data_IF_745554244274
#
_entry.id   IF_745554244274
#
_cell.length_a   1.000
_cell.length_b   1.000
_cell.length_c   1.000
_cell.angle_alpha   90.00
_cell.angle_beta   90.00
_cell.angle_gamma   90.00
#
_symmetry.space_group_name_H-M   'P 1'
#
loop_
_entity.id
_entity.type
_entity.pdbx_description
1 polymer ?
#
# COMPACT_ATOMS: atom_id res chain seq x y z
N UNK A 1 0.08 13.98 -12.02
CA UNK A 1 0.11 13.59 -10.66
C UNK A 1 1.41 13.21 -10.59
N UNK A 2 1.86 13.30 -9.44
CA UNK A 2 3.40 12.99 -9.03
C UNK A 2 3.51 11.33 -9.18
N UNK A 3 5.07 10.93 -9.08
CA UNK A 3 5.00 9.31 -9.31
C UNK A 3 5.16 8.44 -7.95
N UNK A 4 4.09 9.01 -6.93
CA UNK A 4 3.74 8.54 -5.41
C UNK A 4 2.50 8.69 -5.53
N UNK A 5 1.68 9.40 -6.39
CA UNK A 5 0.21 9.59 -6.18
C UNK A 5 -0.31 8.41 -7.17
N UNK A 6 0.58 8.22 -8.29
CA UNK A 6 0.44 7.45 -8.97
C UNK A 6 0.55 5.93 -8.94
N UNK A 7 1.48 5.68 -8.11
CA UNK A 7 2.09 4.53 -7.02
C UNK A 7 0.95 4.22 -6.36
N UNK A 8 0.29 4.94 -5.39
CA UNK A 8 -0.47 4.87 -4.44
C UNK A 8 -1.72 4.30 -4.72
N UNK A 9 -1.77 5.13 -6.31
CA UNK A 9 -3.65 4.78 -6.64
C UNK A 9 -3.45 3.50 -7.33
N UNK A 10 -1.96 3.05 -8.26
CA UNK A 10 -2.15 2.03 -8.82
C UNK A 10 -1.93 0.85 -7.20
N UNK A 11 -2.08 0.78 -6.37
CA UNK A 11 -2.30 0.15 -4.92
C UNK A 11 -3.41 -0.14 -4.30
N UNK A 12 -3.85 0.90 -4.21
CA UNK A 12 -5.34 1.20 -3.74
C UNK A 12 -6.39 0.24 -4.82
N UNK A 13 -5.91 0.53 -6.02
CA UNK A 13 -6.93 -0.35 -7.30
C UNK A 13 -6.25 -1.81 -7.30
N UNK A 14 -5.13 -2.30 -6.67
CA UNK A 14 -4.90 -3.67 -7.09
C UNK A 14 -5.33 -4.24 -5.28
N UNK A 15 -5.77 -3.58 -4.13
CA UNK A 15 -6.05 -3.69 -3.09
C UNK A 15 -7.57 -4.23 -3.13
N UNK A 16 -8.41 -3.11 -3.84
CA UNK A 16 -10.15 -3.33 -3.87
C UNK A 16 -10.21 -4.34 -4.92
N UNK A 17 -9.12 -4.71 -6.19
CA UNK A 17 -9.45 -6.13 -7.03
C UNK A 17 -9.23 -7.05 -6.07
N UNK A 18 -8.13 -7.08 -5.10
CA UNK A 18 -8.23 -8.83 -4.09
C UNK A 18 -8.73 -8.72 -3.27
N UNK A 19 -9.75 -7.65 -3.16
CA UNK A 19 -11.15 -7.85 -1.67
C UNK A 19 -11.94 -9.29 -1.84
N UNK A 20 -12.25 -9.94 -2.97
CA UNK A 20 -12.44 -11.79 -2.78
C UNK A 20 -11.12 -12.38 -3.21
N UNK A 21 -10.22 -12.08 -3.26
CA UNK A 21 -9.04 -13.22 -3.52
C UNK A 21 -8.63 -13.83 -2.07
N UNK A 22 -9.26 -14.24 -1.49
CA UNK A 22 -8.78 -14.94 -0.45
C UNK A 22 -6.98 -15.43 -0.02
N UNK A 23 -6.42 -15.58 -1.65
CA UNK A 23 -5.09 -15.99 -1.16
C UNK A 23 -4.09 -14.25 -1.16
N UNK A 24 -4.66 -13.38 -1.63
CA UNK A 24 -3.78 -12.34 -2.39
C UNK A 24 -4.63 -11.21 -0.75
N UNK A 25 -5.26 -11.11 -0.94
CA UNK A 25 -6.05 -10.44 0.05
C UNK A 25 -5.45 -10.33 1.85
N UNK A 26 -5.06 -11.37 2.31
CA UNK A 26 -4.37 -11.40 3.54
C UNK A 26 -3.05 -10.86 4.19
N UNK A 27 -2.22 -11.57 2.35
CA UNK A 27 -0.87 -11.25 2.32
C UNK A 27 -0.68 -9.43 2.11
N UNK A 28 -1.86 -8.81 1.16
CA UNK A 28 -1.95 -7.37 1.34
C UNK A 28 -2.02 -6.69 2.32
N UNK A 29 -2.93 -7.25 3.56
CA UNK A 29 -3.63 -6.95 4.46
C UNK A 29 -2.34 -6.89 5.78
N UNK A 30 -1.18 -8.14 5.13
CA UNK A 30 0.11 -8.24 6.69
C UNK A 30 0.65 -6.48 6.12
N UNK A 31 1.58 -6.56 4.65
CA UNK A 31 2.24 -6.17 4.22
C UNK A 31 1.80 -4.48 4.52
N UNK A 32 0.28 -4.38 4.32
CA UNK A 32 -0.31 -2.76 4.54
C UNK A 32 -0.17 -2.60 6.30
N UNK A 33 -0.66 -3.07 7.16
CA UNK A 33 -0.46 -3.12 8.15
C UNK A 33 1.20 -2.86 8.66
N UNK A 34 2.22 -3.71 8.37
CA UNK A 34 3.24 -3.38 8.73
C UNK A 34 3.97 -2.05 8.89
N UNK A 35 3.44 -1.55 7.34
CA UNK A 35 4.29 -0.32 6.79
C UNK A 35 3.35 1.07 7.42
N UNK A 36 2.04 0.53 7.53
CA UNK A 36 0.73 1.62 8.18
C UNK A 36 1.27 1.58 9.06
N UNK A 37 1.75 0.60 10.50
CA UNK A 37 2.04 1.07 11.58
C UNK A 37 3.01 1.83 11.85
N UNK A 38 4.16 2.25 11.06
CA UNK A 38 4.37 3.42 10.93
C UNK A 38 4.91 4.83 11.00
N UNK A 39 3.08 4.72 10.51
CA UNK A 39 2.67 6.04 10.01
C UNK A 39 1.35 6.59 10.83
N UNK A 40 0.86 5.97 11.63
CA UNK A 40 0.24 5.92 12.67
C UNK A 40 -1.14 7.04 12.08
N UNK A 41 -1.78 6.69 11.25
CA UNK A 41 -2.89 7.29 11.07
C UNK A 41 -4.41 7.12 11.19
N UNK A 42 -4.63 6.95 12.90
CA UNK A 42 -5.66 6.79 13.47
C UNK A 42 -6.92 6.03 12.77
N UNK A 43 -6.98 5.00 11.95
CA UNK A 43 -7.44 3.76 11.43
C UNK A 43 -8.78 4.38 10.77
N UNK A 44 -8.67 5.93 10.36
CA UNK A 44 -10.03 6.12 9.51
C UNK A 44 -9.72 6.57 8.14
N UNK A 45 -8.59 6.49 7.38
CA UNK A 45 -7.69 7.23 6.32
C UNK A 45 -8.10 5.75 5.29
N UNK A 46 -8.37 6.63 4.28
CA UNK A 46 -8.49 5.74 2.71
C UNK A 46 -7.18 5.33 2.51
N UNK A 47 -6.99 3.99 1.84
CA UNK A 47 -6.07 3.46 1.67
C UNK A 47 -5.08 4.11 0.85
N UNK A 48 -5.54 4.68 -0.32
CA UNK A 48 -4.76 5.55 -1.41
C UNK A 48 -4.00 7.08 -0.41
N UNK A 49 -4.69 7.64 0.50
CA UNK A 49 -4.77 8.84 1.89
C UNK A 49 -3.35 8.41 2.46
N UNK A 50 -3.50 6.72 2.79
CA UNK A 50 -2.59 6.63 3.99
C UNK A 50 -1.07 6.14 3.02
N UNK A 51 -1.49 5.49 2.07
CA UNK A 51 -0.40 4.96 0.92
C UNK A 51 0.84 6.40 0.62
N UNK A 52 0.17 7.19 0.05
CA UNK A 52 0.45 8.45 -0.36
C UNK A 52 1.52 9.89 1.00
N UNK A 53 0.12 9.24 2.12
CA UNK A 53 1.62 9.34 3.33
C UNK A 53 2.58 8.68 3.28
N UNK A 54 2.45 7.84 3.32
CA UNK A 54 3.57 7.06 3.77
C UNK A 54 5.06 7.50 2.68
N UNK A 55 4.32 7.92 1.04
CA UNK A 55 5.31 7.89 -0.04
C UNK A 55 6.21 9.48 0.46
N UNK A 56 5.23 10.64 1.12
CA UNK A 56 5.28 11.56 1.24
C UNK A 56 6.62 11.78 2.57
N UNK A 57 5.82 11.38 3.37
CA UNK A 57 6.65 11.41 4.67
C UNK A 57 7.96 10.12 4.87
N UNK A 58 7.75 9.13 4.53
CA UNK A 58 8.77 8.17 4.52
C UNK A 58 8.90 7.28 3.09
N UNK A 59 9.23 8.28 2.35
CA UNK A 59 9.57 7.85 0.88
C UNK A 59 10.75 6.37 0.95
N UNK A 60 11.71 6.11 1.96
CA UNK A 60 12.53 5.03 1.35
C UNK A 60 12.03 3.64 2.41
N UNK A 61 10.72 3.86 2.75
CA UNK A 61 10.21 3.41 3.22
C UNK A 61 8.78 2.64 2.21
N UNK A 62 8.18 3.67 2.00
CA UNK A 62 7.46 3.57 0.63
C UNK A 62 7.76 2.73 -0.27
N UNK A 63 9.58 2.97 -0.82
CA UNK A 63 10.14 2.38 -2.20
C UNK A 63 10.01 0.94 -2.04
N UNK A 64 10.13 0.39 -0.41
CA UNK A 64 10.34 -0.56 0.24
C UNK A 64 9.28 -1.74 0.21
N UNK A 65 7.94 -0.94 0.51
CA UNK A 65 6.40 -1.43 0.31
C UNK A 65 6.06 -1.57 -1.04
N UNK A 66 6.27 -0.87 -1.87
CA UNK A 66 6.26 -1.22 -3.37
C UNK A 66 7.05 -2.43 -3.98
N UNK A 67 8.33 -2.41 -3.22
CA UNK A 67 8.96 -3.52 -3.86
C UNK A 67 8.83 -4.99 -3.39
N UNK A 68 8.41 -4.89 -2.36
CA UNK A 68 7.59 -6.15 -1.38
C UNK A 68 6.28 -6.74 -2.22
N UNK A 69 5.07 -5.61 -2.29
CA UNK A 69 4.26 -5.74 -3.09
C UNK A 69 4.19 -6.84 -4.40
N UNK A 70 5.52 -6.03 -4.47
CA UNK A 70 5.80 -6.70 -6.33
C UNK A 70 6.60 -8.27 -6.35
N UNK A 71 7.02 -8.40 -5.22
CA UNK A 71 8.05 -9.38 -4.80
C UNK A 71 6.77 -10.62 -4.33
N UNK A 72 5.73 -10.16 -3.64
CA UNK A 72 4.49 -11.21 -3.70
C UNK A 72 3.63 -10.95 -4.67
N UNK A 73 3.40 -10.53 -5.81
CA UNK A 73 2.80 -10.59 -7.45
C UNK A 73 1.71 -9.78 -6.62
N UNK A 74 1.65 -8.75 -6.07
CA UNK A 74 0.50 -8.01 -5.67
C UNK A 74 0.16 -6.94 -6.68
N UNK A 75 1.54 -6.54 -7.02
CA UNK A 75 1.85 -5.19 -8.13
C UNK A 75 1.95 -5.58 -9.06
N UNK A 76 1.74 -5.53 -10.63
CA UNK A 76 2.36 -5.67 -12.01
C UNK A 76 3.63 -4.89 -11.76
#
# INVERSE_FOLDING_TARGET
>A
MGEIEDLSMNVANAYEDSYFDKQKRPVFDAILNRYLAAVDTGREEDVYEVIVTLGRRHPAEFQLFIAELRQNKLLA
#
